data_IF_026561250712
#
_entry.id   IF_026561250712
#
_cell.length_a   1.000
_cell.length_b   1.000
_cell.length_c   1.000
_cell.angle_alpha   90.00
_cell.angle_beta   90.00
_cell.angle_gamma   90.00
#
_symmetry.space_group_name_H-M   'P 1'
#
loop_
_entity.id
_entity.type
_entity.pdbx_description
1 polymer ?
#
# COMPACT_ATOMS: atom_id res chain seq x y z
N UNK A 1 -26.06 28.54 -18.03
CA UNK A 1 -28.06 28.59 -16.71
C UNK A 1 -28.28 26.98 -17.34
N UNK A 2 -29.17 27.06 -16.18
CA UNK A 2 -29.36 25.01 -16.29
C UNK A 2 -29.00 24.29 -15.41
N UNK A 3 -29.49 22.97 -14.73
CA UNK A 3 -28.96 23.04 -13.13
C UNK A 3 -28.54 21.25 -13.50
N UNK A 4 -27.92 20.81 -12.70
CA UNK A 4 -27.59 19.54 -12.08
C UNK A 4 -28.22 19.21 -10.78
N UNK A 5 -29.53 19.15 -10.63
CA UNK A 5 -30.30 18.69 -9.57
C UNK A 5 -30.80 17.10 -9.47
N UNK A 6 -30.27 16.44 -8.82
CA UNK A 6 -31.35 15.03 -8.36
C UNK A 6 -30.48 13.88 -9.40
N UNK A 7 -29.91 13.58 -8.77
CA UNK A 7 -29.67 11.25 -8.88
C UNK A 7 -29.77 10.94 -7.48
N UNK A 8 -31.30 10.23 -7.25
CA UNK A 8 -31.82 9.44 -6.44
C UNK A 8 -31.13 8.25 -6.30
N UNK A 9 -30.30 7.15 -5.89
CA UNK A 9 -30.50 5.84 -5.23
C UNK A 9 -29.84 5.58 -4.20
N UNK A 10 -30.50 5.45 -3.52
CA UNK A 10 -31.69 3.95 -2.76
C UNK A 10 -30.50 3.22 -1.53
N UNK A 11 -30.89 3.43 -0.42
CA UNK A 11 -30.78 2.85 0.42
C UNK A 11 -31.11 1.10 0.84
N UNK A 12 -30.46 0.34 1.10
CA UNK A 12 -30.93 -1.01 1.78
C UNK A 12 -29.82 -1.95 2.07
N UNK A 13 -29.59 -2.24 2.64
CA UNK A 13 -29.91 -2.56 4.25
C UNK A 13 -28.81 -3.24 5.16
N UNK A 14 -28.94 -3.16 6.71
CA UNK A 14 -28.37 -3.79 7.82
C UNK A 14 -27.75 -5.04 7.63
N UNK A 15 -26.34 -5.50 8.11
CA UNK A 15 -26.22 -6.44 8.78
C UNK A 15 -25.40 -5.72 10.05
N UNK A 16 -25.68 -6.34 11.40
CA UNK A 16 -25.41 -6.17 12.52
C UNK A 16 -24.41 -6.63 13.08
N UNK A 17 -23.33 -6.26 14.25
CA UNK A 17 -22.26 -7.18 14.90
C UNK A 17 -20.87 -7.77 14.42
N UNK A 18 -20.10 -7.00 15.21
CA UNK A 18 -19.06 -7.56 15.97
C UNK A 18 -17.51 -6.58 16.64
N UNK A 19 -18.11 -6.78 17.87
CA UNK A 19 -17.06 -6.19 18.78
C UNK A 19 -15.20 -5.97 18.60
N UNK A 20 -15.28 -5.16 18.88
CA UNK A 20 -13.99 -4.37 19.97
C UNK A 20 -12.14 -5.62 19.28
N UNK A 21 -11.27 -3.79 19.06
CA UNK A 21 -10.16 -4.70 20.47
C UNK A 21 -9.16 -5.85 20.02
N UNK A 22 -8.25 -5.78 19.26
CA UNK A 22 -6.87 -6.24 19.80
C UNK A 22 -5.85 -6.04 18.75
N UNK A 23 -4.46 -5.95 19.53
CA UNK A 23 -3.26 -5.78 19.55
C UNK A 23 -2.97 -6.30 17.73
N UNK A 24 -1.91 -5.73 17.35
CA UNK A 24 -1.02 -5.73 16.26
C UNK A 24 -0.72 -7.45 15.99
N UNK A 25 -1.19 -8.33 15.05
CA UNK A 25 -0.80 -9.51 14.37
C UNK A 25 -1.01 -9.57 13.15
N UNK A 26 0.24 -10.08 12.25
CA UNK A 26 -0.17 -10.05 11.18
C UNK A 26 -1.32 -11.22 10.98
N UNK A 27 -1.92 -10.66 10.04
CA UNK A 27 -3.25 -11.74 9.63
C UNK A 27 -2.74 -13.11 9.27
N UNK A 28 -2.70 -14.19 10.27
CA UNK A 28 -2.89 -15.38 9.84
C UNK A 28 -3.95 -16.05 9.34
N UNK A 29 -3.67 -16.19 7.99
CA UNK A 29 -4.58 -16.54 6.72
C UNK A 29 -4.28 -18.12 7.15
N UNK A 30 -5.31 -18.89 7.87
CA UNK A 30 -5.83 -19.82 8.30
C UNK A 30 -6.06 -20.32 7.26
N UNK A 31 -5.86 -21.27 6.39
CA UNK A 31 -6.37 -22.39 5.30
C UNK A 31 -7.33 -22.55 5.73
N UNK A 32 -8.83 -22.21 6.59
CA UNK A 32 -9.93 -22.91 6.56
C UNK A 32 -11.04 -21.60 5.64
N UNK A 33 -11.11 -22.49 4.41
CA UNK A 33 -12.92 -21.84 4.26
C UNK A 33 -12.85 -21.41 2.72
N UNK A 34 -11.62 -20.38 2.36
CA UNK A 34 -11.48 -19.58 0.68
C UNK A 34 -9.63 -19.63 0.32
N UNK A 35 -9.65 -20.90 0.20
CA UNK A 35 -7.93 -20.82 -0.07
C UNK A 35 -7.92 -20.47 -2.06
N UNK A 36 -7.28 -19.62 -2.10
CA UNK A 36 -6.94 -19.84 -3.64
C UNK A 36 -6.27 -21.03 -4.27
N UNK A 37 -5.37 -22.01 -3.51
CA UNK A 37 -5.01 -23.07 -3.52
C UNK A 37 -5.96 -24.19 -4.17
N UNK A 38 -5.49 -25.24 -4.58
CA UNK A 38 -6.41 -26.55 -4.90
C UNK A 38 -5.94 -26.84 -4.23
N UNK A 39 -7.25 -28.19 -4.07
CA UNK A 39 -7.42 -29.27 -2.58
C UNK A 39 -6.17 -29.82 -2.63
N UNK A 40 -5.52 -30.26 -3.71
CA UNK A 40 -4.22 -31.17 -3.56
C UNK A 40 -2.91 -30.42 -4.38
N UNK A 41 -1.32 -30.22 -4.15
CA UNK A 41 -0.61 -29.93 -4.88
C UNK A 41 0.56 -31.08 -4.85
N UNK A 42 1.12 -30.98 -5.68
CA UNK A 42 2.48 -31.62 -5.64
C UNK A 42 3.69 -30.52 -5.11
N UNK A 43 4.64 -31.40 -4.74
CA UNK A 43 5.00 -30.52 -3.61
C UNK A 43 6.83 -31.68 -4.23
N UNK A 44 7.81 -30.42 -5.19
CA UNK A 44 9.41 -31.24 -5.12
C UNK A 44 9.99 -30.72 -4.05
N UNK A 45 10.82 -31.60 -3.36
CA UNK A 45 11.45 -31.51 -2.43
C UNK A 45 13.04 -32.11 -2.65
N UNK A 46 14.22 -31.30 -2.97
CA UNK A 46 14.86 -31.89 -3.57
C UNK A 46 15.25 -33.27 -4.91
N UNK A 47 14.37 -33.23 -5.38
CA UNK A 47 14.22 -33.79 -6.48
C UNK A 47 13.35 -35.20 -6.14
N UNK A 48 12.66 -35.12 -5.84
CA UNK A 48 11.63 -35.83 -4.95
C UNK A 48 10.03 -35.68 -4.83
N UNK A 49 9.08 -35.88 -5.64
CA UNK A 49 7.84 -35.30 -5.57
C UNK A 49 6.97 -35.82 -4.33
N UNK A 50 6.19 -35.29 -3.35
CA UNK A 50 4.86 -35.98 -3.08
C UNK A 50 3.18 -35.29 -3.26
N UNK A 51 3.01 -36.09 -2.88
CA UNK A 51 1.50 -35.18 -2.95
C UNK A 51 0.70 -34.92 -1.52
N UNK A 52 0.88 -33.44 -1.48
CA UNK A 52 0.16 -32.72 -0.09
C UNK A 52 -1.11 -32.40 -0.40
N UNK A 53 -2.13 -32.90 0.43
CA UNK A 53 -3.64 -32.95 0.43
C UNK A 53 -4.16 -31.70 1.90
N UNK A 54 -4.32 -30.69 1.22
CA UNK A 54 -4.29 -29.27 1.90
C UNK A 54 -5.51 -29.51 2.88
N UNK A 55 -6.64 -30.01 2.92
CA UNK A 55 -7.55 -30.17 3.56
C UNK A 55 -7.41 -31.21 4.87
N UNK A 56 -6.89 -32.34 4.76
CA UNK A 56 -6.32 -33.46 5.33
C UNK A 56 -4.65 -33.12 6.34
N UNK A 57 -3.95 -32.11 5.76
CA UNK A 57 -2.76 -31.56 6.18
C UNK A 57 -1.38 -33.24 6.66
N UNK A 58 -2.08 -34.11 5.27
CA UNK A 58 -1.15 -35.57 5.12
C UNK A 58 -0.46 -35.17 3.73
N UNK A 59 0.87 -36.23 4.41
CA UNK A 59 1.44 -36.04 2.65
C UNK A 59 1.83 -37.38 2.29
N UNK A 60 1.39 -38.47 0.93
CA UNK A 60 1.35 -38.99 0.62
C UNK A 60 3.19 -39.08 -0.72
N UNK A 61 3.65 -39.96 -0.41
CA UNK A 61 4.57 -40.36 -1.67
C UNK A 61 3.92 -40.50 -3.25
N UNK A 62 4.42 -39.78 -3.97
CA UNK A 62 3.72 -40.13 -5.19
C UNK A 62 4.34 -40.96 -6.29
N UNK A 63 4.08 -41.70 -6.84
CA UNK A 63 4.51 -41.99 -8.52
C UNK A 63 4.39 -40.82 -8.99
N UNK A 64 5.05 -40.68 -10.50
CA UNK A 64 4.54 -39.41 -11.30
C UNK A 64 3.28 -39.64 -11.69
N UNK A 65 2.41 -38.91 -11.21
CA UNK A 65 0.72 -39.14 -12.07
C UNK A 65 1.10 -37.80 -12.40
N UNK A 66 1.29 -38.53 -14.24
CA UNK A 66 0.67 -37.23 -15.21
C UNK A 66 -0.69 -37.24 -15.49
N UNK A 67 -1.21 -36.26 -14.61
CA UNK A 67 -2.69 -35.81 -14.73
C UNK A 67 -2.45 -34.49 -14.55
N UNK A 68 -3.53 -33.70 -15.47
CA UNK A 68 -3.07 -31.96 -15.88
C UNK A 68 -3.84 -30.86 -14.88
N UNK A 69 -4.36 -31.76 -13.66
CA UNK A 69 -5.06 -30.52 -12.89
C UNK A 69 -4.26 -30.72 -11.53
N UNK A 70 -2.99 -30.69 -11.65
CA UNK A 70 -2.28 -30.93 -10.05
C UNK A 70 -1.16 -29.23 -10.50
N UNK A 71 -1.54 -28.30 -9.03
CA UNK A 71 -0.62 -27.67 -9.15
C UNK A 71 1.10 -27.79 -8.68
N UNK A 72 1.87 -28.25 -9.24
CA UNK A 72 3.39 -28.63 -8.84
C UNK A 72 4.17 -27.34 -8.23
N UNK A 73 4.44 -27.08 -6.67
CA UNK A 73 5.08 -26.43 -5.99
C UNK A 73 6.08 -26.94 -5.84
N UNK A 74 7.49 -25.88 -5.89
CA UNK A 74 8.81 -26.49 -5.31
C UNK A 74 9.71 -24.70 -5.12
N UNK A 75 10.79 -25.04 -4.93
CA UNK A 75 11.82 -24.13 -4.51
C UNK A 75 13.08 -24.45 -5.37
N UNK A 76 13.10 -23.54 -6.34
CA UNK A 76 14.05 -23.51 -7.56
C UNK A 76 15.50 -23.32 -6.90
N UNK A 77 16.38 -24.10 -7.10
CA UNK A 77 17.88 -24.34 -6.63
C UNK A 77 18.91 -23.45 -7.26
N UNK A 78 18.42 -23.44 -8.98
CA UNK A 78 18.79 -23.08 -10.01
C UNK A 78 17.67 -22.01 -10.90
N UNK A 79 18.30 -20.49 -11.39
CA UNK A 79 17.29 -20.19 -12.55
C UNK A 79 17.08 -20.07 -13.60
N UNK A 80 17.03 -21.60 -13.93
CA UNK A 80 16.60 -22.60 -14.67
C UNK A 80 15.00 -22.10 -15.18
N UNK A 81 14.67 -21.56 -16.09
CA UNK A 81 13.24 -21.64 -16.54
C UNK A 81 12.88 -23.49 -17.01
N UNK A 82 11.85 -23.76 -16.20
CA UNK A 82 11.00 -25.02 -16.41
C UNK A 82 9.88 -24.54 -16.93
N UNK A 83 9.38 -25.29 -18.17
CA UNK A 83 8.83 -24.87 -19.24
C UNK A 83 7.54 -25.76 -19.09
N UNK A 84 7.08 -26.04 -17.76
CA UNK A 84 5.76 -26.50 -17.44
C UNK A 84 4.74 -25.62 -16.91
N UNK A 85 3.47 -26.48 -17.24
CA UNK A 85 2.62 -24.51 -17.25
C UNK A 85 1.35 -24.86 -16.01
N UNK A 86 2.24 -26.11 -15.39
CA UNK A 86 1.88 -25.95 -13.64
C UNK A 86 2.57 -25.77 -12.59
N UNK A 87 3.71 -25.33 -13.27
CA UNK A 87 4.59 -25.45 -11.71
C UNK A 87 4.80 -24.15 -11.30
N UNK A 88 4.88 -23.61 -10.38
CA UNK A 88 4.97 -23.17 -9.62
C UNK A 88 6.27 -23.05 -8.38
N UNK A 89 7.66 -21.84 -9.18
CA UNK A 89 8.66 -21.47 -8.53
C UNK A 89 8.64 -20.46 -7.30
N UNK A 90 8.56 -20.96 -6.15
CA UNK A 90 8.62 -19.66 -4.69
C UNK A 90 9.83 -18.84 -4.33
N UNK A 91 10.97 -19.18 -5.07
CA UNK A 91 11.67 -18.52 -5.28
C UNK A 91 12.02 -17.06 -6.27
N UNK A 92 11.05 -17.50 -6.89
CA UNK A 92 10.66 -16.33 -7.91
C UNK A 92 9.74 -15.50 -7.30
N UNK A 93 8.35 -15.71 -6.61
CA UNK A 93 7.44 -14.96 -5.79
C UNK A 93 8.46 -14.13 -4.87
N UNK A 94 9.39 -14.48 -4.19
CA UNK A 94 9.92 -14.02 -2.87
C UNK A 94 10.70 -13.18 -3.75
N UNK A 95 11.34 -13.43 -4.38
CA UNK A 95 12.63 -12.81 -5.49
C UNK A 95 11.85 -11.14 -5.54
N UNK A 96 10.38 -11.29 -6.02
CA UNK A 96 9.78 -10.09 -6.53
C UNK A 96 8.93 -9.62 -4.84
N UNK A 97 8.25 -10.19 -4.31
CA UNK A 97 7.93 -9.88 -3.23
C UNK A 97 8.72 -9.27 -1.99
N UNK A 98 10.17 -9.30 -1.94
CA UNK A 98 11.22 -8.78 -0.85
C UNK A 98 12.52 -8.68 -1.71
N UNK A 99 12.21 -7.62 -2.16
CA UNK A 99 13.41 -6.83 -3.06
C UNK A 99 14.46 -6.88 -2.11
N UNK A 100 14.62 -6.51 -0.91
CA UNK A 100 15.09 -6.06 0.02
C UNK A 100 16.19 -6.83 0.25
N UNK A 101 15.70 -8.26 0.09
CA UNK A 101 16.46 -9.43 0.45
C UNK A 101 18.07 -9.45 -0.15
N UNK A 102 19.30 -10.16 0.74
CA UNK A 102 20.11 -10.05 -0.24
C UNK A 102 20.29 -11.26 -0.92
N UNK A 103 19.90 -11.93 -0.48
CA UNK A 103 19.73 -13.29 -1.20
C UNK A 103 18.28 -14.03 -0.67
N UNK A 104 17.73 -14.80 -1.85
CA UNK A 104 16.80 -15.42 -1.76
C UNK A 104 16.87 -17.23 -1.61
N UNK A 105 17.85 -17.25 -1.14
CA UNK A 105 17.72 -19.01 -0.26
C UNK A 105 16.66 -18.89 0.55
N UNK A 106 15.89 -20.51 0.27
CA UNK A 106 15.10 -21.05 0.98
C UNK A 106 15.37 -20.58 2.55
N UNK A 107 16.33 -20.39 3.31
CA UNK A 107 16.56 -20.73 4.72
C UNK A 107 16.39 -18.83 5.37
N UNK A 108 16.87 -17.88 4.11
CA UNK A 108 17.05 -16.78 4.22
C UNK A 108 15.49 -15.90 4.35
N UNK A 109 14.74 -16.55 2.90
CA UNK A 109 13.66 -15.87 3.02
C UNK A 109 12.52 -16.58 4.31
N UNK A 110 12.77 -17.93 5.03
CA UNK A 110 11.91 -18.28 5.55
C UNK A 110 12.22 -17.36 7.27
N UNK A 111 13.45 -17.08 7.51
CA UNK A 111 13.97 -16.00 8.65
C UNK A 111 12.94 -14.73 8.62
N UNK A 112 13.49 -14.30 7.09
CA UNK A 112 12.09 -12.99 6.83
C UNK A 112 11.08 -13.12 7.32
N UNK A 113 10.08 -14.27 7.28
CA UNK A 113 9.01 -14.29 7.07
C UNK A 113 8.56 -15.30 8.37
N UNK A 114 9.67 -15.13 9.49
CA UNK A 114 9.86 -15.82 10.64
C UNK A 114 8.95 -17.17 10.58
N UNK A 115 9.38 -18.19 9.83
CA UNK A 115 9.05 -19.31 9.60
C UNK A 115 9.98 -20.32 10.56
N UNK A 116 9.48 -21.04 11.60
CA UNK A 116 10.26 -22.36 12.43
C UNK A 116 10.41 -23.20 11.22
N UNK A 117 11.60 -23.79 11.64
CA UNK A 117 11.77 -25.34 10.97
C UNK A 117 11.07 -26.25 11.65
N UNK A 118 10.44 -27.43 11.03
CA UNK A 118 9.70 -28.37 11.21
C UNK A 118 10.30 -29.42 11.09
N UNK A 119 9.91 -30.91 11.37
CA UNK A 119 10.43 -31.98 11.14
C UNK A 119 10.20 -32.43 9.87
N UNK A 120 9.62 -31.55 8.73
CA UNK A 120 8.71 -31.88 7.47
C UNK A 120 9.26 -31.34 7.12
N UNK A 121 9.99 -31.25 5.19
CA UNK A 121 10.20 -30.35 4.59
C UNK A 121 9.42 -29.94 3.91
N UNK A 122 8.21 -31.34 3.63
CA UNK A 122 7.02 -30.66 2.94
C UNK A 122 6.27 -29.68 3.69
N UNK A 123 5.92 -29.28 4.96
CA UNK A 123 5.62 -28.84 5.57
C UNK A 123 5.74 -27.30 6.06
N UNK A 124 7.52 -27.47 5.93
CA UNK A 124 8.14 -26.03 5.45
C UNK A 124 7.61 -25.52 4.69
N UNK A 125 8.06 -26.21 3.21
CA UNK A 125 7.49 -25.28 1.97
C UNK A 125 5.80 -25.09 1.91
N UNK A 126 5.14 -25.54 2.26
CA UNK A 126 3.97 -25.08 2.01
C UNK A 126 3.67 -23.79 2.75
N UNK A 127 4.19 -23.95 4.37
CA UNK A 127 4.00 -22.93 5.33
C UNK A 127 4.87 -21.61 4.72
N UNK A 128 5.78 -22.18 3.84
CA UNK A 128 6.08 -20.62 3.06
C UNK A 128 5.56 -20.46 1.94
N UNK A 129 4.84 -21.14 1.14
CA UNK A 129 3.96 -20.69 0.23
C UNK A 129 2.56 -19.93 0.67
N UNK A 130 1.96 -20.80 2.06
CA UNK A 130 1.21 -19.46 2.43
C UNK A 130 1.56 -18.39 3.02
N UNK A 131 2.95 -18.27 3.38
CA UNK A 131 3.23 -17.00 4.22
C UNK A 131 3.47 -15.89 2.82
N UNK A 132 3.93 -16.31 1.45
CA UNK A 132 4.08 -15.89 0.27
C UNK A 132 3.01 -15.11 -0.12
N UNK A 133 1.72 -16.31 0.08
CA UNK A 133 0.75 -15.81 -1.31
C UNK A 133 -0.19 -14.85 -0.11
N UNK A 134 0.05 -14.91 1.38
CA UNK A 134 -0.84 -13.76 2.00
C UNK A 134 0.59 -12.57 1.88
N UNK A 135 1.34 -12.40 1.75
CA UNK A 135 2.33 -11.26 1.06
C UNK A 135 1.60 -10.81 -0.02
N UNK A 136 1.51 -11.61 -1.02
CA UNK A 136 1.24 -11.08 -2.34
C UNK A 136 -0.30 -10.56 -2.39
N UNK A 137 -1.12 -11.05 -1.43
CA UNK A 137 -2.59 -10.94 -1.55
C UNK A 137 -2.57 -9.17 -0.89
N UNK A 138 -1.45 -8.93 -0.23
CA UNK A 138 -1.19 -7.30 0.16
C UNK A 138 -0.87 -6.13 -0.85
N UNK A 139 -0.67 -6.89 -2.20
CA UNK A 139 -0.23 -6.09 -3.10
C UNK A 139 -1.32 -4.96 -3.91
N UNK A 140 -0.73 -3.98 -3.98
CA UNK A 140 -1.85 -2.64 -5.05
C UNK A 140 -2.19 -3.57 -6.46
N UNK A 141 -3.62 -3.13 -6.82
CA UNK A 141 -3.60 -3.87 -8.05
C UNK A 141 -3.18 -3.47 -8.86
N UNK A 142 -2.23 -1.90 -9.30
CA UNK A 142 -1.70 -1.84 -10.14
C UNK A 142 -0.25 -3.01 -10.33
N UNK A 143 0.29 -2.65 -9.17
CA UNK A 143 1.28 -3.16 -8.66
C UNK A 143 1.02 -5.51 -8.96
N UNK A 144 -0.21 -5.76 -8.85
CA UNK A 144 -0.39 -7.28 -9.85
C UNK A 144 -0.77 -7.81 -10.79
N UNK A 145 -1.24 -6.04 -11.08
CA UNK A 145 -1.31 -6.09 -12.85
C UNK A 145 -0.22 -6.17 -13.63
N UNK A 146 0.75 -5.21 -13.10
CA UNK A 146 2.22 -5.60 -13.75
C UNK A 146 2.64 -6.70 -13.36
N UNK A 147 2.70 -7.19 -12.30
CA UNK A 147 3.91 -8.74 -12.05
C UNK A 147 3.31 -9.96 -12.54
N UNK A 148 1.89 -9.89 -13.37
CA UNK A 148 0.76 -10.77 -13.85
C UNK A 148 1.32 -10.63 -15.32
N UNK A 149 1.75 -9.30 -15.87
CA UNK A 149 2.43 -9.31 -16.95
C UNK A 149 4.30 -10.08 -16.66
N UNK A 150 4.63 -9.64 -16.66
CA UNK A 150 6.36 -9.93 -15.92
C UNK A 150 6.74 -11.16 -15.48
N UNK A 151 5.70 -11.99 -14.71
CA UNK A 151 6.12 -13.09 -14.44
C UNK A 151 5.97 -13.99 -15.02
N UNK A 152 5.93 -15.48 -15.06
CA UNK A 152 5.67 -16.84 -15.53
C UNK A 152 4.20 -17.27 -15.34
N UNK A 153 3.31 -18.06 -16.60
CA UNK A 153 1.95 -17.84 -16.47
C UNK A 153 1.17 -18.54 -15.28
N UNK A 154 2.15 -19.28 -14.43
CA UNK A 154 1.39 -20.08 -12.88
C UNK A 154 1.59 -19.31 -12.16
N UNK A 155 2.89 -18.40 -11.85
CA UNK A 155 3.21 -17.45 -10.95
C UNK A 155 2.10 -16.33 -11.06
N UNK A 156 1.52 -15.54 -12.57
CA UNK A 156 0.90 -14.60 -12.41
C UNK A 156 -0.41 -14.80 -12.45
N UNK A 157 -1.03 -16.44 -12.84
CA UNK A 157 -2.19 -17.08 -12.80
C UNK A 157 -2.82 -17.07 -10.92
N UNK A 158 -1.87 -17.30 -10.48
CA UNK A 158 -1.99 -16.87 -8.97
C UNK A 158 -2.29 -15.54 -8.43
N UNK A 159 -1.40 -14.98 -8.60
CA UNK A 159 -1.55 -13.62 -8.28
C UNK A 159 -2.89 -13.01 -8.69
N UNK A 160 -3.46 -13.57 -10.13
CA UNK A 160 -4.90 -12.91 -10.89
C UNK A 160 -5.73 -13.83 -9.91
N UNK A 161 -5.71 -14.57 -9.27
CA UNK A 161 -6.98 -15.40 -8.72
C UNK A 161 -6.71 -14.61 -7.21
N UNK A 162 -5.57 -14.26 -6.63
CA UNK A 162 -5.95 -13.66 -5.30
C UNK A 162 -6.45 -12.04 -5.93
N UNK A 163 -6.81 -11.55 -7.00
CA UNK A 163 -6.95 -10.27 -7.60
C UNK A 163 -8.21 -10.06 -7.43
N UNK A 164 -9.26 -11.01 -7.99
CA UNK A 164 -10.73 -11.33 -7.68
C UNK A 164 -11.31 -11.47 -6.29
N UNK A 165 -10.47 -11.88 -4.99
CA UNK A 165 -10.84 -12.02 -3.76
C UNK A 165 -10.92 -10.99 -3.08
N UNK A 166 -10.07 -10.52 -3.85
CA UNK A 166 -9.35 -8.96 -2.99
C UNK A 166 -10.41 -7.72 -3.55
N UNK A 167 -11.70 -7.66 -4.46
CA UNK A 167 -12.84 -7.45 -4.78
C UNK A 167 -13.14 -6.07 -4.00
N UNK A 168 -12.77 -4.65 -3.78
CA UNK A 168 -13.45 -3.21 -3.49
C UNK A 168 -12.68 -2.76 -5.07
N UNK A 169 -12.86 -2.12 -6.07
CA UNK A 169 -12.25 -1.24 -6.76
C UNK A 169 -12.05 -0.13 -6.46
N UNK A 170 -12.96 0.20 -5.30
CA UNK A 170 -11.71 1.71 -4.76
C UNK A 170 -10.88 1.73 -3.96
N UNK A 171 -10.83 0.80 -3.20
CA UNK A 171 -9.46 0.70 -2.56
C UNK A 171 -8.00 0.80 -3.02
N UNK A 172 -8.17 0.33 -4.19
CA UNK A 172 -6.57 -0.09 -4.55
C UNK A 172 -6.00 2.11 -4.86
N UNK A 173 -7.06 3.01 -5.09
CA UNK A 173 -6.62 4.23 -4.92
C UNK A 173 -6.57 4.57 -3.88
N UNK A 174 -6.73 4.20 -2.79
CA UNK A 174 -6.65 4.65 -1.08
C UNK A 174 -5.36 4.06 -0.74
N UNK A 175 -4.14 4.00 -1.32
CA UNK A 175 -3.37 3.38 -0.96
C UNK A 175 -1.57 4.74 -1.41
N UNK A 176 -2.47 5.68 -2.10
CA UNK A 176 -1.58 7.09 -2.07
C UNK A 176 -2.71 7.86 -1.21
N UNK A 177 -3.79 7.52 -0.22
CA UNK A 177 -4.36 8.16 0.63
C UNK A 177 -3.26 8.00 1.62
N UNK A 178 -3.02 9.16 2.19
CA UNK A 178 -1.76 9.85 3.87
C UNK A 178 -3.33 9.34 4.88
N UNK A 179 -4.58 9.48 4.12
CA UNK A 179 -6.04 9.89 5.11
C UNK A 179 -6.29 8.15 5.22
N UNK A 180 -5.78 7.87 6.44
CA UNK A 180 -6.10 6.70 7.56
C UNK A 180 -7.76 7.21 8.03
N UNK A 181 -8.62 6.79 8.01
CA UNK A 181 -9.95 6.89 8.47
C UNK A 181 -9.58 7.13 10.05
N UNK A 182 -10.13 8.02 10.37
CA UNK A 182 -10.40 8.69 11.83
C UNK A 182 -9.98 8.00 12.67
N UNK A 183 -9.60 8.19 13.83
CA UNK A 183 -9.44 7.75 15.17
C UNK A 183 -9.34 8.68 16.04
N UNK A 184 -10.86 8.68 16.37
CA UNK A 184 -11.26 9.87 17.70
C UNK A 184 -11.34 11.21 17.15
N UNK A 185 -12.72 12.00 16.93
CA UNK A 185 -12.76 13.32 16.65
C UNK A 185 -12.45 14.04 18.17
N UNK A 186 -11.16 14.70 17.83
CA UNK A 186 -10.65 15.83 18.89
C UNK A 186 -11.85 17.08 18.77
N UNK A 187 -11.87 17.48 19.68
CA UNK A 187 -12.74 19.30 19.46
C UNK A 187 -11.96 20.10 18.91
N UNK A 188 -12.15 20.66 17.83
CA UNK A 188 -11.39 21.60 17.03
C UNK A 188 -11.50 22.72 17.67
N UNK A 189 -10.08 23.01 17.54
CA UNK A 189 -9.74 24.57 18.33
C UNK A 189 -10.96 25.38 17.76
N UNK A 190 -11.05 26.79 18.70
CA UNK A 190 -12.06 27.69 18.65
C UNK A 190 -11.43 28.28 17.65
N UNK A 191 -10.17 28.69 17.90
CA UNK A 191 -9.53 29.51 16.97
C UNK A 191 -7.89 29.04 16.24
N UNK A 192 -7.41 29.73 14.95
CA UNK A 192 -6.20 29.37 14.85
C UNK A 192 -4.80 29.50 15.37
N UNK A 193 -5.16 30.52 16.44
CA UNK A 193 -3.95 31.08 17.04
C UNK A 193 -3.85 30.40 18.67
N UNK A 194 -5.20 30.02 18.53
CA UNK A 194 -5.05 28.72 19.85
C UNK A 194 -4.03 27.51 19.75
N UNK A 195 -4.92 26.48 18.36
CA UNK A 195 -3.94 25.30 17.91
C UNK A 195 -2.76 25.81 17.74
N UNK A 196 -1.85 26.66 17.75
CA UNK A 196 -0.41 27.01 18.30
C UNK A 196 -0.05 27.39 19.38
N UNK A 197 -0.70 27.70 20.46
CA UNK A 197 -0.21 27.60 21.69
C UNK A 197 0.44 27.04 22.28
N UNK A 198 1.31 26.97 22.94
CA UNK A 198 1.88 26.32 23.66
C UNK A 198 1.53 24.94 24.64
N UNK A 199 -0.24 25.16 24.76
CA UNK A 199 -0.95 23.92 24.83
C UNK A 199 -2.03 23.53 24.25
N UNK A 200 -2.07 24.00 22.78
CA UNK A 200 -2.59 24.21 21.48
C UNK A 200 -2.40 22.05 20.95
N UNK A 201 -4.00 21.91 19.90
CA UNK A 201 -3.23 20.67 19.97
C UNK A 201 -2.41 20.47 18.94
N UNK A 202 -1.83 21.86 18.73
CA UNK A 202 -0.21 21.17 17.66
C UNK A 202 1.10 20.81 18.08
N UNK A 203 0.98 21.67 19.65
CA UNK A 203 1.98 21.52 20.45
C UNK A 203 2.33 20.26 20.77
N UNK A 204 1.10 19.24 21.36
CA UNK A 204 1.29 18.11 21.82
C UNK A 204 1.81 16.55 20.96
N UNK A 205 2.05 16.83 19.96
CA UNK A 205 2.62 16.00 19.12
C UNK A 205 3.85 16.31 18.61
N UNK A 206 4.61 17.60 19.00
CA UNK A 206 5.91 17.72 18.91
C UNK A 206 6.78 18.25 20.01
N UNK A 207 7.87 17.37 20.51
CA UNK A 207 9.07 17.66 20.89
C UNK A 207 9.67 18.62 20.96
N UNK A 208 9.96 19.79 22.09
CA UNK A 208 10.36 21.06 22.01
C UNK A 208 9.62 21.54 21.08
N UNK A 209 8.41 21.54 20.77
CA UNK A 209 7.72 22.85 20.48
C UNK A 209 7.88 24.06 21.33
N UNK A 210 8.28 25.52 20.77
CA UNK A 210 8.41 26.46 20.83
C UNK A 210 7.07 27.54 20.07
N UNK A 211 6.26 28.49 20.96
CA UNK A 211 5.66 29.30 20.65
C UNK A 211 6.28 30.61 20.13
N UNK A 212 6.12 31.13 18.86
CA UNK A 212 6.98 32.16 18.13
C UNK A 212 5.94 33.45 17.77
N UNK A 213 6.49 34.74 18.61
CA UNK A 213 5.31 35.00 18.43
C UNK A 213 5.22 35.62 16.73
N UNK A 214 6.31 35.65 16.16
CA UNK A 214 5.85 35.98 14.72
C UNK A 214 4.98 34.86 13.33
N UNK A 215 5.02 33.72 14.05
CA UNK A 215 4.42 32.73 13.74
C UNK A 215 3.04 32.79 14.00
N UNK A 216 2.64 33.01 15.11
CA UNK A 216 1.29 33.70 15.75
C UNK A 216 0.57 35.08 15.35
N UNK A 217 1.28 36.01 15.08
CA UNK A 217 0.86 37.05 14.28
C UNK A 217 0.83 36.72 12.49
N UNK A 218 1.53 35.89 11.83
CA UNK A 218 1.25 35.41 10.78
C UNK A 218 0.20 34.29 10.27
N UNK A 219 -0.38 33.80 11.25
CA UNK A 219 -1.38 32.81 11.41
C UNK A 219 -2.87 34.01 11.74
N UNK A 220 -2.74 34.45 12.45
CA UNK A 220 -3.62 35.83 12.90
C UNK A 220 -4.01 36.17 11.65
N UNK A 221 -3.05 36.88 10.88
CA UNK A 221 -3.19 37.75 9.46
C UNK A 221 -3.88 36.80 8.49
N UNK A 222 -3.42 35.64 8.57
CA UNK A 222 -3.73 34.66 7.36
C UNK A 222 -5.01 34.20 7.58
N UNK A 223 -5.76 33.78 8.65
CA UNK A 223 -7.22 33.84 8.94
C UNK A 223 -7.97 34.89 8.93
N UNK A 224 -7.68 36.26 9.41
CA UNK A 224 -8.75 37.21 8.93
C UNK A 224 -8.84 37.61 7.40
N UNK A 225 -7.29 37.56 6.79
CA UNK A 225 -7.63 37.61 5.03
C UNK A 225 -8.43 36.11 4.40
N UNK A 226 -8.66 35.13 5.27
CA UNK A 226 -9.59 34.23 4.37
C UNK A 226 -10.81 33.85 5.00
N UNK A 227 -11.18 35.22 5.94
CA UNK A 227 -12.66 35.52 6.44
C UNK A 227 -13.32 36.49 5.75
N UNK A 228 -12.10 37.50 5.51
CA UNK A 228 -12.39 38.38 5.40
C UNK A 228 -12.36 38.75 3.67
N UNK A 229 -11.28 38.30 3.04
CA UNK A 229 -10.98 37.82 1.33
C UNK A 229 -9.86 39.12 1.59
N UNK A 230 -9.59 39.24 -0.06
CA UNK A 230 -8.28 39.99 -0.05
C UNK A 230 -7.01 39.13 -0.21
N UNK A 231 -5.67 40.07 -0.43
CA UNK A 231 -4.48 40.03 -0.64
C UNK A 231 -3.84 40.03 0.39
N UNK A 232 -2.65 39.23 1.23
CA UNK A 232 -1.85 39.72 2.17
C UNK A 232 -0.49 39.13 1.46
N UNK A 233 0.56 40.23 2.10
CA UNK A 233 1.80 39.97 1.48
C UNK A 233 2.45 40.15 2.96
N UNK A 234 3.39 38.53 3.39
CA UNK A 234 4.05 38.77 4.78
C UNK A 234 5.36 38.38 4.40
N UNK A 235 6.27 39.86 4.75
CA UNK A 235 8.05 39.23 5.45
C UNK A 235 7.93 38.10 6.44
N UNK A 236 8.38 37.30 6.01
CA UNK A 236 8.76 36.66 7.55
C UNK A 236 10.34 36.10 7.37
N UNK A 237 11.25 35.85 8.33
CA UNK A 237 12.66 35.10 8.49
C UNK A 237 12.18 33.77 8.22
N UNK A 238 13.84 33.10 7.93
CA UNK A 238 13.82 31.69 7.89
C UNK A 238 13.29 31.19 9.53
N UNK A 239 12.88 29.92 9.99
CA UNK A 239 13.20 29.42 11.29
C UNK A 239 12.06 29.97 12.25
N UNK A 240 10.76 31.08 11.49
CA UNK A 240 9.50 31.23 12.34
C UNK A 240 8.72 30.49 12.24
N UNK A 241 8.69 29.14 11.85
CA UNK A 241 7.37 28.09 11.71
C UNK A 241 6.33 28.45 10.49
N UNK A 242 6.78 29.46 8.96
CA UNK A 242 5.73 29.64 8.23
C UNK A 242 4.95 29.26 8.01
N UNK A 243 5.09 27.72 7.58
CA UNK A 243 4.30 26.74 7.39
C UNK A 243 3.14 26.46 8.04
N UNK A 244 3.73 26.40 9.32
CA UNK A 244 2.78 26.11 9.72
C UNK A 244 1.79 27.29 10.42
N UNK A 245 2.19 28.65 10.18
CA UNK A 245 1.90 29.56 10.31
C UNK A 245 0.35 29.79 9.41
N UNK A 246 0.82 29.31 7.94
CA UNK A 246 -0.31 29.51 6.95
C UNK A 246 -0.97 28.21 7.23
N UNK A 247 -0.28 27.46 7.05
CA UNK A 247 -1.50 25.87 7.01
C UNK A 247 -2.35 25.72 8.06
N UNK A 248 -2.64 26.12 9.21
CA UNK A 248 -3.10 25.88 10.28
C UNK A 248 -4.36 26.34 10.05
N UNK A 249 -5.00 27.71 10.02
CA UNK A 249 -5.90 28.34 9.79
C UNK A 249 -6.78 28.03 7.96
N UNK A 250 -5.65 27.82 7.09
CA UNK A 250 -6.28 26.85 5.93
C UNK A 250 -7.09 26.04 6.17
N UNK A 251 -6.53 24.94 7.39
CA UNK A 251 -6.98 23.33 7.30
C UNK A 251 -8.13 23.67 8.16
N UNK A 252 -8.03 24.71 9.34
CA UNK A 252 -9.74 24.85 10.06
C UNK A 252 -10.23 25.49 9.56
N UNK A 253 -10.59 26.25 8.16
CA UNK A 253 -11.08 26.79 7.12
C UNK A 253 -11.95 26.08 6.22
N UNK A 254 -11.04 25.57 5.47
CA UNK A 254 -11.58 24.28 4.96
C UNK A 254 -12.29 23.45 5.42
N UNK A 255 -11.84 22.83 6.99
CA UNK A 255 -13.26 22.09 7.70
C UNK A 255 -14.60 22.60 7.93
N UNK A 256 -14.56 24.27 7.93
CA UNK A 256 -15.73 25.17 7.78
C UNK A 256 -16.40 24.70 6.46
N UNK A 257 -15.63 25.06 6.07
CA UNK A 257 -15.97 25.33 4.56
C UNK A 257 -15.67 24.51 3.47
N UNK A 258 -16.45 23.03 3.36
CA UNK A 258 -15.76 21.84 2.86
C UNK A 258 -16.14 22.10 1.28
N UNK A 259 -16.75 23.16 0.38
CA UNK A 259 -17.03 23.36 -0.45
C UNK A 259 -15.70 24.14 -1.29
N UNK A 260 -14.72 24.91 -0.44
CA UNK A 260 -13.58 25.59 -0.33
C UNK A 260 -12.95 24.81 -1.02
N UNK A 261 -11.53 25.52 -1.54
CA UNK A 261 -10.73 25.19 -2.23
C UNK A 261 -9.55 25.66 -2.09
N UNK A 262 -8.65 24.94 -1.56
CA UNK A 262 -6.64 26.15 -1.19
C UNK A 262 -6.12 25.85 -2.55
N UNK A 263 -5.10 26.40 -2.93
CA UNK A 263 -3.80 26.25 -3.50
C UNK A 263 -2.85 26.77 -2.60
N UNK A 264 -1.61 25.47 -2.28
CA UNK A 264 -0.52 26.16 -2.05
C UNK A 264 0.50 26.29 -2.80
N UNK A 265 1.32 27.05 -3.21
CA UNK A 265 2.59 26.79 -4.10
C UNK A 265 3.82 26.91 -3.38
N UNK A 266 4.76 26.23 -3.80
CA UNK A 266 6.19 26.61 -3.57
C UNK A 266 7.07 27.01 -4.62
N UNK A 267 8.16 27.13 -4.26
CA UNK A 267 9.10 27.34 -5.05
C UNK A 267 9.41 26.09 -5.57
N UNK A 268 10.20 25.24 -5.52
CA UNK A 268 10.57 23.84 -5.36
C UNK A 268 9.59 22.09 -5.57
N UNK A 269 9.61 21.37 -5.85
CA UNK A 269 9.20 20.08 -5.73
C UNK A 269 9.58 19.53 -4.10
N UNK A 270 10.62 19.61 -3.86
CA UNK A 270 11.72 19.11 -2.77
C UNK A 270 10.58 20.06 -1.30
N UNK A 271 10.16 21.57 -1.52
CA UNK A 271 9.69 21.73 -0.87
C UNK A 271 8.17 21.50 -0.99
N UNK A 272 7.50 20.80 -2.00
CA UNK A 272 5.86 20.44 -2.27
C UNK A 272 5.97 19.17 -1.49
N UNK A 273 7.18 18.13 -1.89
CA UNK A 273 7.02 17.26 -0.84
C UNK A 273 7.64 17.23 0.24
N UNK A 274 8.41 17.79 0.86
CA UNK A 274 8.16 17.93 2.16
C UNK A 274 6.47 18.52 3.36
N UNK A 275 6.06 19.47 2.48
CA UNK A 275 5.02 19.81 2.71
C UNK A 275 3.68 18.60 2.78
N UNK A 276 3.86 18.19 1.49
CA UNK A 276 2.93 16.67 1.71
C UNK A 276 2.88 15.31 2.18
N UNK A 277 4.14 15.01 2.36
CA UNK A 277 4.17 13.57 2.83
C UNK A 277 4.82 13.64 4.58
N UNK A 278 5.07 14.90 4.98
CA UNK A 278 5.24 15.40 6.72
C UNK A 278 4.43 16.26 7.51
N UNK A 279 4.23 17.53 6.70
CA UNK A 279 3.77 19.03 7.28
C UNK A 279 2.32 18.34 7.15
N UNK A 280 1.31 18.16 6.24
CA UNK A 280 -0.18 17.61 6.13
C UNK A 280 -0.39 16.63 6.65
N UNK A 281 -0.23 15.51 6.59
CA UNK A 281 -0.41 14.46 7.38
C UNK A 281 -0.64 14.72 8.54
N UNK A 282 0.03 14.98 9.13
CA UNK A 282 1.00 15.70 10.86
C UNK A 282 -0.34 16.50 11.01
N UNK A 283 -0.34 17.92 10.58
CA UNK A 283 -1.23 18.82 10.72
C UNK A 283 -3.29 17.90 10.64
N UNK A 284 -3.00 17.64 8.85
CA UNK A 284 -4.78 17.26 8.33
C UNK A 284 -5.19 16.07 9.71
N UNK A 285 -4.19 15.50 10.46
CA UNK A 285 -5.06 14.09 10.89
C UNK A 285 -5.53 15.27 12.39
N UNK A 286 -4.92 15.99 13.10
CA UNK A 286 -5.24 16.91 13.57
C UNK A 286 -6.64 18.03 14.17
N UNK A 287 -6.47 18.67 12.67
CA UNK A 287 -7.05 19.71 12.28
C UNK A 287 -8.43 19.61 11.33
N UNK A 288 -7.90 18.65 10.72
CA UNK A 288 -9.00 18.78 9.11
C UNK A 288 -9.57 17.03 9.23
N UNK A 289 -9.51 16.12 9.77
CA UNK A 289 -9.70 14.38 9.36
C UNK A 289 -10.48 14.68 8.57
N UNK A 290 -10.09 13.57 7.51
CA UNK A 290 -10.97 13.25 6.60
C UNK A 290 -10.70 14.53 4.92
N UNK A 291 -9.78 15.46 5.55
CA UNK A 291 -10.02 16.01 4.02
C UNK A 291 -9.05 16.26 2.76
N UNK A 292 -9.75 16.11 2.06
CA UNK A 292 -8.98 15.97 0.43
C UNK A 292 -7.64 16.52 0.24
N UNK A 293 -6.40 15.99 -0.09
CA UNK A 293 -5.02 16.73 -0.46
C UNK A 293 -4.64 16.06 -1.33
N UNK A 294 -4.18 16.76 -2.14
CA UNK A 294 -3.83 16.01 -3.19
C UNK A 294 -2.12 17.31 -4.05
N UNK A 295 -1.03 16.38 -4.31
CA UNK A 295 0.67 17.09 -5.08
C UNK A 295 -0.37 17.11 -6.24
N UNK A 296 -0.05 18.59 -6.59
CA UNK A 296 0.55 18.43 -8.14
C UNK A 296 1.68 19.01 -8.66
N UNK A 297 1.80 18.10 -9.99
CA UNK A 297 3.55 18.21 -10.59
C UNK A 297 3.35 18.14 -11.99
N UNK A 298 4.45 18.80 -12.47
CA UNK A 298 4.32 18.65 -14.01
C UNK A 298 4.22 17.45 -14.48
N UNK A 299 4.05 16.97 -15.77
CA UNK A 299 3.70 15.68 -16.29
C UNK A 299 4.71 14.59 -16.45
N UNK A 300 5.73 15.53 -16.96
CA UNK A 300 6.98 14.78 -16.45
C UNK A 300 7.76 13.80 -15.42
N UNK A 301 6.94 14.81 -14.19
CA UNK A 301 6.73 13.39 -12.83
C UNK A 301 5.95 12.77 -12.70
N UNK A 302 5.06 12.25 -14.10
CA UNK A 302 4.37 10.52 -13.58
C UNK A 302 5.22 9.65 -14.63
N UNK A 303 5.06 8.47 -14.53
CA UNK A 303 5.08 7.26 -15.14
C UNK A 303 3.92 7.19 -16.43
N UNK A 304 4.58 7.39 -17.36
CA UNK A 304 2.98 7.24 -18.21
C UNK A 304 2.96 5.66 -18.42
N UNK A 305 2.05 5.46 -17.69
CA UNK A 305 1.04 3.70 -17.57
C UNK A 305 1.46 3.09 -19.18
N UNK A 306 1.03 3.75 -20.26
CA UNK A 306 0.84 3.04 -21.33
C UNK A 306 2.05 3.26 -22.22
N UNK A 307 3.07 3.73 -21.92
CA UNK A 307 4.48 3.70 -22.81
C UNK A 307 5.41 2.58 -21.61
N UNK A 308 5.00 2.47 -20.34
CA UNK A 308 5.36 1.73 -18.98
C UNK A 308 4.70 0.18 -19.78
N UNK A 309 3.70 0.25 -20.19
CA UNK A 309 3.21 -1.00 -20.72
C UNK A 309 3.62 -2.00 -22.02
N UNK A 310 3.84 -0.73 -23.19
CA UNK A 310 4.66 -1.09 -23.55
C UNK A 310 5.68 -1.38 -23.90
N UNK A 311 6.61 -0.72 -23.27
CA UNK A 311 7.94 -1.17 -22.79
C UNK A 311 8.04 -2.96 -22.16
N UNK A 312 6.87 -3.22 -21.17
CA UNK A 312 6.87 -4.08 -20.89
C UNK A 312 6.50 -5.14 -22.02
N UNK A 313 5.71 -4.99 -22.87
CA UNK A 313 5.41 -5.77 -23.87
C UNK A 313 6.40 -5.89 -25.00
N UNK A 314 6.92 -5.21 -25.66
CA UNK A 314 8.01 -5.28 -26.54
C UNK A 314 9.20 -5.34 -26.08
N UNK A 315 9.65 -4.95 -24.87
CA UNK A 315 11.51 -5.38 -24.33
C UNK A 315 11.51 -6.20 -23.17
N UNK A 316 10.35 -6.02 -22.26
CA UNK A 316 10.91 -7.07 -21.26
C UNK A 316 10.48 -8.57 -21.67
N UNK A 317 9.41 -9.35 -22.52
CA UNK A 317 9.16 -10.40 -22.72
C UNK A 317 9.89 -10.81 -23.74
N UNK A 318 10.76 -10.41 -24.43
CA UNK A 318 12.03 -10.64 -25.29
C UNK A 318 13.21 -10.65 -24.19
N UNK A 319 13.64 -10.41 -23.08
CA UNK A 319 14.41 -11.15 -22.54
C UNK A 319 14.24 -12.30 -21.68
N UNK A 320 15.25 -13.09 -21.87
CA UNK A 320 15.68 -14.59 -20.84
C UNK A 320 14.65 -14.23 -19.44
N UNK A 321 14.58 -15.72 -19.17
CA UNK A 321 14.04 -15.66 -17.80
C UNK A 321 14.45 -14.72 -16.91
N UNK A 322 16.22 -14.92 -16.20
CA UNK A 322 16.55 -14.09 -15.96
C UNK A 322 16.57 -12.41 -15.62
N UNK A 323 16.07 -12.04 -16.80
CA UNK A 323 16.25 -10.45 -16.88
C UNK A 323 14.57 -10.30 -16.63
N UNK A 324 13.39 -10.87 -17.00
CA UNK A 324 12.17 -10.74 -16.73
C UNK A 324 12.00 -10.57 -15.24
N UNK A 325 12.64 -11.59 -14.22
CA UNK A 325 12.62 -11.71 -13.48
C UNK A 325 13.16 -10.19 -12.09
N UNK A 326 14.11 -9.32 -13.00
CA UNK A 326 14.94 -8.04 -12.79
C UNK A 326 13.88 -7.26 -12.63
N UNK A 327 13.18 -7.47 -13.76
CA UNK A 327 11.96 -6.24 -14.30
C UNK A 327 11.62 -6.14 -13.17
N UNK A 328 10.35 -7.48 -12.92
CA UNK A 328 9.78 -7.63 -11.55
C UNK A 328 9.99 -6.71 -10.55
N UNK A 329 11.39 -6.97 -9.76
CA UNK A 329 11.81 -5.95 -8.89
C UNK A 329 11.71 -4.44 -9.24
N UNK A 330 11.08 -3.58 -10.55
CA UNK A 330 11.35 -2.81 -10.43
C UNK A 330 9.44 -2.39 -10.79
N UNK A 331 8.49 -3.32 -10.09
CA UNK A 331 7.13 -3.03 -10.01
C UNK A 331 7.07 -2.64 -8.59
N UNK A 332 7.76 -3.21 -7.50
CA UNK A 332 7.70 -3.03 -5.79
C UNK A 332 8.69 -1.60 -5.75
N UNK A 333 9.27 -1.55 -6.94
CA UNK A 333 10.37 0.01 -5.96
C UNK A 333 9.81 1.49 -6.70
#
# INVERSE_FOLDING_TARGET
MCPWSTLRAVWWGAFDGLTSCGTSSRPSMQLRGDSALPERILLDIGGKVFLYDVQADTLAPTQPARGGDLLHVYYAMDDRATSDEHRLDLRCLARVLFPELPEHAEQRVREHLGLKRTTSAARDLVAMLEAILAEASTLGRESRWLLERLLPQTEASILGQLAEVASDPREGLRRLDPLSKPTARAELPVSASDALSLGGTIAAGLPNYEERAGQRRMTIAVDQCLAEGGALVVDAPPGIGKTFAYLVPVLLHLQRHPEERVVVSTRTRQLQEQLYLRDLPYLGDRLAPGLKMAILKGRENYLCLRRWERFIQEQLRALPWAGRSAAALLVRW
#
